data_IF_230325390045
#
_entry.id   IF_230325390045
#
_cell.length_a   1.000
_cell.length_b   1.000
_cell.length_c   1.000
_cell.angle_alpha   90.00
_cell.angle_beta   90.00
_cell.angle_gamma   90.00
#
_symmetry.space_group_name_H-M   'P 1'
#
loop_
_entity.id
_entity.type
_entity.pdbx_description
1 polymer ?
#
# COMPACT_ATOMS: atom_id res chain seq x y z
N UNK A 1 15.15 -10.05 -1.22
CA UNK A 1 13.47 -10.48 -1.20
C UNK A 1 13.59 -8.94 -0.12
N UNK A 2 14.12 -8.52 0.49
CA UNK A 2 13.09 -7.06 0.96
C UNK A 2 13.07 -5.76 0.14
N UNK A 3 13.81 -6.10 -1.06
CA UNK A 3 13.52 -4.70 -1.93
C UNK A 3 12.64 -4.84 -2.92
N UNK A 4 11.71 -5.94 -2.88
CA UNK A 4 10.61 -6.04 -3.98
C UNK A 4 9.25 -5.86 -3.77
N UNK A 5 8.78 -4.72 -2.18
CA UNK A 5 7.32 -4.11 -2.48
C UNK A 5 7.86 -2.55 -2.17
N UNK A 6 8.90 -2.07 -2.84
CA UNK A 6 8.68 -0.99 -3.03
C UNK A 6 7.71 -0.02 -4.17
N UNK A 7 7.80 -1.29 -4.95
CA UNK A 7 6.95 -0.76 -6.16
C UNK A 7 5.53 -1.14 -5.77
N UNK A 8 4.95 -2.06 -4.73
CA UNK A 8 3.69 -2.78 -4.72
C UNK A 8 3.05 -1.68 -3.61
N UNK A 9 4.25 -0.88 -2.75
CA UNK A 9 3.94 0.24 -2.14
C UNK A 9 3.34 1.30 -2.69
N UNK A 10 4.47 1.72 -3.71
CA UNK A 10 3.98 2.77 -4.30
C UNK A 10 2.48 3.02 -5.18
N UNK A 11 2.14 1.63 -5.89
CA UNK A 11 1.30 1.59 -6.28
C UNK A 11 -0.36 1.57 -5.72
N UNK A 12 -0.22 0.96 -4.32
CA UNK A 12 -1.01 1.05 -3.39
C UNK A 12 -1.16 2.29 -2.89
N UNK A 13 -0.26 2.95 -2.70
CA UNK A 13 -0.31 4.74 -2.04
C UNK A 13 -0.97 5.47 -3.37
N UNK A 14 -0.25 5.19 -4.59
CA UNK A 14 -1.11 5.93 -5.70
C UNK A 14 -2.51 5.89 -5.52
N UNK A 15 -2.99 4.68 -4.99
CA UNK A 15 -4.31 4.17 -5.88
C UNK A 15 -4.94 4.25 -4.57
N UNK A 16 -4.54 4.64 -3.21
CA UNK A 16 -5.89 5.15 -2.43
C UNK A 16 -5.37 6.32 -1.37
N UNK A 17 -4.08 7.01 -1.46
CA UNK A 17 -3.72 8.04 -0.61
C UNK A 17 -3.11 9.25 -1.42
N UNK A 18 -2.15 8.97 -2.22
CA UNK A 18 -1.23 10.08 -2.82
C UNK A 18 -0.90 9.72 -4.31
N UNK A 19 -2.00 10.25 -4.97
CA UNK A 19 -1.62 9.70 -6.44
C UNK A 19 -0.51 10.58 -7.08
N UNK A 20 0.14 11.28 -6.47
CA UNK A 20 1.61 11.47 -6.88
C UNK A 20 2.90 11.15 -6.47
N UNK A 21 2.51 10.67 -5.58
CA UNK A 21 3.71 9.85 -5.00
C UNK A 21 4.94 9.32 -5.73
N UNK A 22 6.52 9.66 -5.49
CA UNK A 22 7.10 9.40 -5.74
C UNK A 22 8.08 8.53 -5.84
N UNK A 23 7.42 7.77 -4.71
CA UNK A 23 7.85 6.71 -3.89
C UNK A 23 7.27 6.14 -2.70
N UNK A 24 7.18 5.16 -2.10
CA UNK A 24 6.39 4.93 -0.42
C UNK A 24 6.84 3.42 -0.02
N UNK A 25 6.89 3.56 1.34
CA UNK A 25 7.42 2.66 2.31
C UNK A 25 6.47 2.57 3.26
N UNK A 26 5.85 1.45 3.68
CA UNK A 26 5.32 1.07 4.80
C UNK A 26 6.17 0.86 6.36
N UNK A 27 5.53 1.86 6.89
CA UNK A 27 6.24 2.33 8.36
C UNK A 27 5.26 1.56 8.87
N UNK A 28 3.98 0.71 8.99
CA UNK A 28 3.47 0.48 10.14
C UNK A 28 2.34 -0.68 9.81
N UNK A 29 1.53 -1.14 10.71
CA UNK A 29 0.14 -1.86 10.41
C UNK A 29 -0.19 -2.60 11.44
N UNK A 30 -1.48 -2.44 11.48
CA UNK A 30 -2.78 -2.89 12.23
C UNK A 30 -3.82 -3.34 12.02
N UNK A 31 -4.76 -3.87 12.90
CA UNK A 31 -5.79 -4.64 12.41
C UNK A 31 -6.90 -3.74 11.29
N UNK A 32 -6.63 -2.62 11.39
CA UNK A 32 -7.90 -1.65 10.52
C UNK A 32 -7.40 -0.76 9.54
N UNK A 33 -5.43 -1.55 9.40
CA UNK A 33 -5.33 -0.25 8.42
C UNK A 33 -3.79 -0.76 8.17
N UNK A 34 -2.60 -0.49 7.23
CA UNK A 34 -1.48 -0.27 6.60
C UNK A 34 -1.19 1.28 6.85
N UNK A 35 -0.32 1.58 7.37
CA UNK A 35 0.79 3.09 7.55
C UNK A 35 1.33 3.21 6.37
N UNK A 36 2.13 4.09 5.30
CA UNK A 36 2.59 4.09 4.43
C UNK A 36 3.85 5.50 4.92
N UNK A 37 4.81 5.87 4.39
CA UNK A 37 5.61 7.00 4.08
C UNK A 37 5.71 6.81 2.75
N UNK A 38 5.18 7.73 2.08
CA UNK A 38 5.04 8.27 0.87
C UNK A 38 6.02 9.98 0.55
N UNK A 39 6.52 9.84 -0.67
CA UNK A 39 7.52 10.71 -0.99
C UNK A 39 6.85 11.92 -2.03
N UNK A 40 6.32 13.35 -2.00
CA UNK A 40 5.56 13.42 -2.57
C UNK A 40 6.30 15.17 -3.01
N UNK A 41 6.42 15.25 -4.20
CA UNK A 41 7.72 16.52 -4.42
C UNK A 41 8.87 16.39 -3.29
N UNK A 42 9.40 15.20 -3.43
CA UNK A 42 10.64 15.42 -2.19
C UNK A 42 10.41 15.66 -1.12
N UNK A 43 9.02 15.18 -0.47
CA UNK A 43 9.07 15.42 1.34
C UNK A 43 8.03 14.64 1.83
N UNK A 44 8.80 13.56 2.62
CA UNK A 44 7.56 12.62 3.39
C UNK A 44 6.64 12.90 3.87
N UNK A 45 5.24 12.53 3.53
CA UNK A 45 3.77 12.31 3.86
C UNK A 45 3.34 11.34 4.36
N UNK A 46 2.97 10.90 5.74
CA UNK A 46 2.78 10.25 6.23
C UNK A 46 0.93 9.37 5.45
N UNK A 47 1.15 8.76 5.00
CA UNK A 47 -0.32 8.05 4.77
C UNK A 47 -1.00 6.81 5.12
N UNK A 48 -2.06 6.49 5.80
CA UNK A 48 -2.91 5.65 6.18
C UNK A 48 -3.96 5.33 5.18
N UNK A 49 -4.10 3.85 5.28
CA UNK A 49 -5.08 3.42 4.27
C UNK A 49 -5.66 1.99 4.90
N UNK A 50 -7.20 2.41 5.20
CA UNK A 50 -7.91 1.54 5.71
C UNK A 50 -7.90 -0.48 5.03
N UNK A 51 -7.90 -0.87 5.06
CA UNK A 51 -8.17 -2.60 4.84
C UNK A 51 -9.60 -2.30 4.08
N UNK A 52 -9.59 -3.38 3.33
CA UNK A 52 -10.89 -3.60 2.23
C UNK A 52 -11.87 -4.34 3.04
N UNK A 53 -11.43 -5.24 4.00
CA UNK A 53 -11.91 -5.95 5.27
C UNK A 53 -11.31 -5.79 6.12
N UNK A 54 -11.96 -5.97 7.71
CA UNK A 54 -10.97 -5.53 9.05
C UNK A 54 -10.33 -7.19 9.00
N UNK A 55 -9.09 -7.07 9.06
CA UNK A 55 -8.27 -7.86 9.71
C UNK A 55 -8.38 -8.08 11.04
N UNK A 56 -8.86 -9.56 11.56
CA UNK A 56 -8.89 -10.08 12.72
C UNK A 56 -8.04 -10.84 13.08
N UNK A 57 -7.08 -11.15 12.30
CA UNK A 57 -5.86 -11.85 12.46
C UNK A 57 -4.53 -11.59 12.08
N UNK A 58 -3.59 -11.11 12.70
CA UNK A 58 -2.01 -10.67 12.68
C UNK A 58 -1.50 -11.54 11.12
N UNK A 59 -1.64 -13.25 10.87
CA UNK A 59 -1.52 -13.62 9.73
C UNK A 59 -2.02 -13.39 8.87
N UNK A 60 -3.53 -12.75 8.83
CA UNK A 60 -4.18 -12.31 7.59
C UNK A 60 -3.29 -11.37 6.83
N UNK A 61 -2.61 -10.45 7.54
CA UNK A 61 -2.25 -9.01 7.28
C UNK A 61 -1.73 -8.93 5.93
N UNK A 62 -0.55 -9.85 5.51
CA UNK A 62 0.21 -10.32 4.23
C UNK A 62 -1.10 -10.50 3.32
N UNK A 63 -1.72 -11.01 3.52
CA UNK A 63 -2.92 -11.40 2.35
C UNK A 63 -4.13 -10.06 2.03
N UNK A 64 -3.78 -9.30 3.35
CA UNK A 64 -5.22 -7.88 3.13
C UNK A 64 -4.13 -7.10 2.09
N UNK A 65 -2.92 -7.06 2.21
CA UNK A 65 -1.91 -6.50 1.36
C UNK A 65 -1.45 -6.37 0.06
N UNK A 66 -1.59 -7.69 0.15
CA UNK A 66 -1.71 -8.50 -1.49
C UNK A 66 -3.10 -7.85 -2.33
N UNK A 67 -4.25 -8.17 -1.19
CA UNK A 67 -5.73 -7.52 -2.12
C UNK A 67 -5.90 -5.85 -1.96
N UNK A 68 -4.93 -5.26 -1.49
CA UNK A 68 -5.22 -3.87 -1.17
C UNK A 68 -3.96 -3.46 -2.52
N UNK A 69 -2.88 -4.29 -3.11
CA UNK A 69 -2.35 -4.53 -4.38
C UNK A 69 -2.86 -4.65 -5.47
N UNK A 70 -3.81 -5.53 -5.43
CA UNK A 70 -4.59 -5.84 -6.93
C UNK A 70 -5.41 -4.92 -6.84
N UNK A 71 -6.26 -4.42 -6.04
CA UNK A 71 -7.55 -3.44 -5.79
C UNK A 71 -6.85 -2.13 -6.55
N UNK A 72 -5.58 -1.75 -6.07
CA UNK A 72 -5.00 -0.76 -6.77
C UNK A 72 -4.40 -0.74 -7.89
N UNK A 73 -3.69 -1.73 -8.35
CA UNK A 73 -3.74 -2.28 -10.00
C UNK A 73 -4.88 -2.31 -10.50
N UNK A 74 -5.70 -3.10 -10.66
CA UNK A 74 -7.08 -2.53 -10.86
C UNK A 74 -8.01 -1.28 -10.94
N UNK A 75 -7.30 -0.72 -10.09
CA UNK A 75 -8.35 0.95 -10.17
C UNK A 75 -6.72 2.00 -10.88
N UNK A 76 -6.07 1.60 -11.03
CA UNK A 76 -4.55 2.33 -12.32
C UNK A 76 -4.84 1.82 -13.54
N UNK A 77 -5.20 0.34 -13.81
CA UNK A 77 -5.59 0.03 -15.32
C UNK A 77 -4.08 -0.76 -14.83
N UNK A 78 -2.96 -1.50 -14.20
CA UNK A 78 -1.93 -2.01 -14.74
C UNK A 78 -2.01 -3.18 -14.18
N UNK A 79 -1.64 -4.25 -14.87
CA UNK A 79 -1.26 -5.84 -15.44
C UNK A 79 -0.84 -5.87 -13.61
N UNK A 80 -1.50 -6.69 -13.13
CA UNK A 80 -1.33 -7.36 -11.36
C UNK A 80 -0.90 -8.34 -11.88
N UNK A 81 0.65 -8.70 -11.72
CA UNK A 81 1.50 -9.64 -11.68
C UNK A 81 1.65 -9.86 -10.13
N UNK A 82 0.99 -10.96 -9.49
CA UNK A 82 1.03 -11.48 -8.81
C UNK A 82 1.63 -13.24 -8.52
#
# INVERSE_FOLDING_TARGET
MNTDHAGDNLVIVRAFGAPDAEAARMTGLDSGGGDWAATVAGADVPVRISWPQPVTERPRIRTAVVDLYQQACSKLGLPSEH
#
